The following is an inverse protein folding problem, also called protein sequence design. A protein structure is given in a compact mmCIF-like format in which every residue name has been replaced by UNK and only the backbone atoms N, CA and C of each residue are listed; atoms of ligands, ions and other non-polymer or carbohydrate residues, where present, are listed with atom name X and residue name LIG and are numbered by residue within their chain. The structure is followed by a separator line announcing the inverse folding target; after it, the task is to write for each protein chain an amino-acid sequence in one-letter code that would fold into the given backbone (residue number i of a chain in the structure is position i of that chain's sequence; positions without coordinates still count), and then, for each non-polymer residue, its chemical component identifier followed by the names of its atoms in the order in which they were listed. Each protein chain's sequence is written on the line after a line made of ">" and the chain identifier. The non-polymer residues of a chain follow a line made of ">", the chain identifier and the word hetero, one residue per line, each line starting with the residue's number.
data_IF_765552503381
#
_entry.id   IF_765552503381
#
_cell.length_a   1.000
_cell.length_b   1.000
_cell.length_c   1.000
_cell.angle_alpha   90.00
_cell.angle_beta   90.00
_cell.angle_gamma   90.00
#
_symmetry.space_group_name_H-M   'P 1'
#
loop_
_entity.id
_entity.type
_entity.pdbx_description
1 polymer ?
#
# COMPACT_ATOMS: atom_id res chain seq x y z
N UNK A 1 8.36 -2.22 13.34
CA UNK A 1 7.49 -2.47 12.55
C UNK A 1 6.31 -2.78 11.49
N UNK A 2 5.29 -3.31 12.35
CA UNK A 2 3.78 -3.10 12.06
C UNK A 2 3.16 -1.79 12.03
N UNK A 3 3.70 -1.17 13.10
CA UNK A 3 3.01 0.46 13.67
C UNK A 3 3.49 1.59 12.38
N UNK A 4 5.20 1.36 12.23
CA UNK A 4 5.98 1.95 11.09
C UNK A 4 4.75 1.97 9.71
N UNK A 5 4.38 0.70 9.45
CA UNK A 5 3.65 0.70 7.90
C UNK A 5 2.58 1.12 8.21
N UNK A 6 1.45 1.03 9.09
CA UNK A 6 0.22 0.52 9.27
C UNK A 6 -0.51 1.91 10.08
N UNK A 7 0.13 2.48 11.08
CA UNK A 7 -0.19 4.19 11.60
C UNK A 7 -0.92 4.93 11.08
N UNK A 8 -1.59 5.72 11.21
CA UNK A 8 -1.90 7.02 9.99
C UNK A 8 -0.98 8.10 9.77
N UNK A 9 0.11 8.45 10.69
CA UNK A 9 0.93 9.18 10.98
C UNK A 9 2.34 8.31 9.95
N UNK A 10 2.37 7.44 10.59
CA UNK A 10 3.83 6.81 9.35
C UNK A 10 3.27 6.35 8.10
N UNK A 11 2.46 6.30 8.09
CA UNK A 11 1.66 5.37 6.82
C UNK A 11 1.82 7.12 5.54
N UNK A 12 1.08 8.08 6.39
CA UNK A 12 1.35 8.98 5.49
C UNK A 12 3.11 9.86 5.49
N UNK A 13 3.95 9.13 5.97
CA UNK A 13 5.02 9.92 5.77
C UNK A 13 5.83 8.99 4.78
N UNK A 14 5.75 7.54 4.69
CA UNK A 14 6.35 6.78 4.09
C UNK A 14 5.67 7.02 2.36
N UNK A 15 4.43 6.63 2.12
CA UNK A 15 3.57 7.08 1.09
C UNK A 15 4.00 8.51 0.88
N UNK A 16 4.47 9.57 1.16
CA UNK A 16 4.69 10.69 0.31
C UNK A 16 6.03 10.36 -0.69
N UNK A 17 6.71 9.37 -0.97
CA UNK A 17 7.57 8.78 -1.84
C UNK A 17 6.74 8.82 -3.27
N UNK A 18 5.60 8.30 -3.16
CA UNK A 18 4.62 8.07 -4.10
C UNK A 18 3.61 9.41 -4.42
N UNK A 19 3.30 10.06 -3.90
CA UNK A 19 2.38 11.16 -4.06
C UNK A 19 2.61 12.09 -2.40
N UNK A 20 2.57 13.19 -2.65
CA UNK A 20 2.98 14.11 -1.33
C UNK A 20 1.09 14.11 -0.59
N UNK A 21 0.98 13.91 0.58
CA UNK A 21 0.18 14.00 1.57
C UNK A 21 -0.96 12.87 0.91
N UNK A 22 -0.45 11.77 0.44
CA UNK A 22 -0.99 10.66 0.57
C UNK A 22 -1.38 10.01 1.53
N UNK A 23 -3.22 9.22 1.96
CA UNK A 23 -3.14 9.28 3.24
C UNK A 23 -4.08 7.87 2.54
N UNK A 24 -5.25 6.52 3.97
CA UNK A 24 -5.30 5.85 3.88
C UNK A 24 -7.08 5.77 4.50
N UNK A 25 -7.67 5.10 4.07
CA UNK A 25 -9.27 5.52 4.35
C UNK A 25 -9.88 4.25 5.05
N UNK A 26 -9.41 3.45 6.00
CA UNK A 26 -10.68 2.33 6.34
C UNK A 26 -10.39 1.70 7.96
N UNK A 27 -11.18 1.23 8.37
CA UNK A 27 -11.19 0.67 9.53
C UNK A 27 -10.10 -0.25 9.68
N UNK A 28 -9.38 -1.07 8.92
CA UNK A 28 -7.97 -1.48 9.04
C UNK A 28 -8.64 -3.03 9.31
N UNK A 29 -9.71 -3.72 9.17
CA UNK A 29 -10.17 -4.98 9.48
C UNK A 29 -10.06 -6.11 8.06
N UNK A 30 -9.60 -7.14 8.60
CA UNK A 30 -9.77 -8.03 7.24
C UNK A 30 -10.90 -8.62 6.72
N UNK A 31 -11.21 -8.35 5.52
CA UNK A 31 -12.61 -8.03 4.82
C UNK A 31 -12.66 -6.97 4.86
N UNK A 32 -12.36 -5.51 4.83
CA UNK A 32 -12.76 -4.43 4.90
C UNK A 32 -12.22 -3.57 3.66
N UNK A 33 -12.95 -2.43 3.22
CA UNK A 33 -12.86 -2.01 2.29
C UNK A 33 -11.78 -0.66 2.67
N UNK A 34 -10.72 -0.48 1.96
CA UNK A 34 -9.43 0.46 1.96
C UNK A 34 -9.12 1.48 0.58
N UNK A 35 -9.39 2.67 1.13
CA UNK A 35 -9.28 3.07 0.06
C UNK A 35 -7.35 4.08 0.05
N UNK A 36 -6.64 3.65 -0.84
CA UNK A 36 -5.41 4.94 -0.67
C UNK A 36 -5.91 6.19 -1.72
N UNK A 37 -5.34 6.84 -1.37
CA UNK A 37 -5.97 8.51 -1.93
C UNK A 37 -4.68 9.60 -1.70
N UNK A 38 -4.62 10.18 -2.62
CA UNK A 38 -3.57 10.89 -2.69
C UNK A 38 -4.50 12.56 -2.15
N UNK A 39 -4.20 13.71 -2.15
CA UNK A 39 -4.18 15.11 -1.64
C UNK A 39 -5.05 15.65 -2.13
N UNK A 40 -5.27 15.08 -3.58
CA UNK A 40 -6.29 15.67 -4.91
C UNK A 40 -7.56 14.78 -4.46
N UNK A 41 -7.45 14.19 -4.03
CA UNK A 41 -8.38 12.75 -4.05
C UNK A 41 -8.82 11.40 -4.91
N UNK A 42 -7.74 11.61 -5.56
CA UNK A 42 -7.16 10.71 -6.65
C UNK A 42 -7.01 9.58 -5.82
N UNK A 43 -7.05 8.20 -6.38
CA UNK A 43 -6.15 6.99 -6.09
C UNK A 43 -6.70 5.44 -6.69
N UNK A 44 -6.80 5.10 -5.62
CA UNK A 44 -7.36 3.33 -5.65
C UNK A 44 -8.36 2.65 -4.74
N UNK A 45 -9.07 1.98 -4.95
CA UNK A 45 -9.97 1.20 -3.58
C UNK A 45 -9.51 -0.35 -3.32
N UNK A 46 -8.89 -0.69 -2.70
CA UNK A 46 -8.88 -2.52 -2.62
C UNK A 46 -9.84 -3.00 -1.34
N UNK A 47 -9.49 -4.33 -0.75
CA UNK A 47 -9.99 -4.85 -0.10
C UNK A 47 -8.67 -5.15 0.65
N UNK A 48 -8.63 -5.13 2.15
CA UNK A 48 -7.73 -6.31 2.98
C UNK A 48 -8.03 -7.45 2.92
N UNK A 49 -7.34 -8.43 2.18
CA UNK A 49 -7.97 -9.86 1.89
C UNK A 49 -7.05 -10.54 2.83
N UNK A 50 -6.03 -10.16 3.63
CA UNK A 50 -5.36 -10.86 4.63
C UNK A 50 -4.87 -9.47 5.71
N UNK A 51 -4.80 -9.90 6.73
CA UNK A 51 -4.32 -9.08 8.28
C UNK A 51 -4.28 -10.19 8.83
N UNK A 52 -2.88 -10.35 9.43
CA UNK A 52 -2.41 -11.38 10.30
C UNK A 52 -1.31 -10.00 10.86
N UNK A 53 -1.69 -9.54 12.18
CA UNK A 53 -0.67 -8.87 12.82
C UNK A 53 0.94 -9.10 12.73
N UNK A 54 2.08 -8.49 12.89
CA UNK A 54 3.04 -8.48 12.52
C UNK A 54 3.58 -10.00 11.88
N UNK A 55 2.75 -10.16 10.86
CA UNK A 55 3.42 -11.27 10.03
C UNK A 55 2.69 -11.02 8.59
N UNK A 56 1.75 -10.76 8.37
CA UNK A 56 1.05 -10.53 7.15
C UNK A 56 0.23 -9.36 6.87
N UNK A 57 0.28 -8.45 5.46
CA UNK A 57 -0.39 -7.69 5.11
C UNK A 57 -0.77 -8.29 3.62
N UNK A 58 -2.28 -8.68 2.77
CA UNK A 58 -2.29 -8.30 1.69
C UNK A 58 -3.57 -7.42 1.36
N UNK A 59 -3.35 -6.81 0.73
CA UNK A 59 -4.25 -5.73 -0.29
C UNK A 59 -4.34 -6.21 -1.62
N UNK A 60 -6.21 -6.56 -1.71
CA UNK A 60 -6.18 -6.74 -3.35
C UNK A 60 -6.88 -5.26 -3.64
N UNK A 61 -6.35 -5.59 -5.13
CA UNK A 61 -6.74 -3.88 -5.91
C UNK A 61 -8.25 -3.94 -6.44
N UNK A 62 -9.25 -3.82 -6.25
CA UNK A 62 -10.48 -3.52 -7.22
C UNK A 62 -10.62 -2.32 -8.22
N UNK A 63 -9.99 -1.15 -8.06
CA UNK A 63 -10.02 -0.04 -9.04
C UNK A 63 -9.75 1.39 -8.74
N UNK A 64 -10.14 1.72 -9.16
CA UNK A 64 -8.95 3.29 -8.96
C UNK A 64 -10.74 4.62 -8.72
N UNK A 65 -10.02 5.47 -8.18
CA UNK A 65 -10.59 6.42 -7.64
C UNK A 65 -10.23 7.71 -8.80
N UNK A 66 -10.96 8.41 -9.04
CA UNK A 66 -10.91 9.98 -9.34
C UNK A 66 -11.46 11.22 -9.05
N UNK A 67 -11.33 11.88 -8.82
CA UNK A 67 -11.91 13.20 -7.69
C UNK A 67 -12.45 13.02 -6.95
N UNK A 68 -12.46 11.65 -5.92
CA UNK A 68 -13.40 10.99 -4.92
C UNK A 68 -13.85 10.14 -4.93
N UNK A 69 -14.14 10.03 -6.45
CA UNK A 69 -14.85 8.86 -7.18
C UNK A 69 -14.86 7.83 -7.37
N UNK A 70 -14.78 6.44 -7.12
CA UNK A 70 -14.97 5.14 -7.48
C UNK A 70 -15.10 5.16 -9.04
N UNK A 71 -14.19 4.66 -9.78
CA UNK A 71 -14.78 4.39 -11.18
C UNK A 71 -15.29 3.46 -11.46
N UNK A 72 -16.18 3.31 -12.51
CA UNK A 72 -16.03 1.91 -13.21
C UNK A 72 -15.38 1.41 -13.40
N UNK A 73 -15.34 -0.15 -13.82
CA UNK A 73 -14.61 -0.34 -14.66
C UNK A 73 -14.11 -0.34 -15.87
N UNK A 74 -12.56 0.18 -16.45
CA UNK A 74 -12.20 0.73 -17.45
C UNK A 74 -11.27 -0.20 -17.72
N UNK A 75 -10.92 -0.21 -18.78
CA UNK A 75 -9.76 -1.06 -19.17
C UNK A 75 -8.97 -1.36 -18.49
N UNK A 76 -7.99 0.88 -18.19
CA UNK A 76 -7.25 0.45 -16.78
C UNK A 76 -7.59 -0.05 -15.30
N UNK A 77 -8.93 -0.10 -15.31
CA UNK A 77 -9.31 -0.10 -13.84
C UNK A 77 -9.11 -2.19 -14.20
N UNK A 78 -9.27 -2.78 -15.16
CA UNK A 78 -9.44 -4.18 -15.38
C UNK A 78 -7.46 -4.36 -15.35
N UNK A 79 -6.57 -3.67 -15.59
CA UNK A 79 -5.50 -4.18 -15.80
C UNK A 79 -4.88 -4.18 -14.23
N UNK A 80 -5.60 -3.53 -13.25
CA UNK A 80 -5.54 -3.43 -11.96
C UNK A 80 -6.53 -4.45 -10.44
N UNK A 81 -7.26 -4.80 -11.33
CA UNK A 81 -8.14 -5.46 -10.95
C UNK A 81 -7.63 -6.89 -10.77
N UNK A 82 -7.59 -7.17 -9.43
CA UNK A 82 -7.20 -8.76 -8.58
C UNK A 82 -5.67 -8.01 -8.16
N UNK A 83 -4.80 -7.62 -9.02
CA UNK A 83 -3.75 -7.32 -8.51
C UNK A 83 -3.53 -7.15 -7.27
N UNK A 84 -2.34 -7.76 -6.69
CA UNK A 84 -2.13 -7.60 -5.21
C UNK A 84 -0.98 -6.76 -4.77
N UNK A 85 -1.01 -6.36 -3.34
CA UNK A 85 -0.07 -5.80 -3.00
C UNK A 85 0.17 -6.59 -1.45
N UNK A 86 1.27 -7.25 -1.47
CA UNK A 86 1.47 -8.19 -0.01
C UNK A 86 2.63 -7.58 0.95
N UNK A 87 2.59 -7.73 2.17
CA UNK A 87 3.52 -6.96 2.71
C UNK A 87 3.65 -8.52 3.56
N UNK A 88 5.00 -9.09 3.47
CA UNK A 88 5.62 -10.13 4.62
C UNK A 88 6.45 -9.25 5.77
N UNK A 89 6.48 -10.14 7.01
CA UNK A 89 7.25 -9.53 8.17
C UNK A 89 7.84 -11.04 8.53
N UNK A 90 9.00 -11.32 8.38
CA UNK A 90 9.59 -12.11 9.24
C UNK A 90 10.71 -11.88 10.05
N UNK A 91 10.78 -12.62 11.58
CA UNK A 91 12.03 -12.40 11.94
C UNK A 91 12.73 -13.26 12.31
N UNK A 92 13.90 -13.24 12.28
CA UNK A 92 15.32 -13.61 12.23
C UNK A 92 16.46 -13.60 12.99
N UNK A 93 17.26 -13.69 14.07
CA UNK A 93 17.71 -13.44 15.51
C UNK A 93 17.48 -11.84 15.90
N UNK A 94 16.83 -11.41 15.72
CA UNK A 94 16.50 -9.95 16.90
C UNK A 94 16.24 -8.80 15.23
N UNK A 95 16.15 -9.40 13.95
CA UNK A 95 16.32 -8.39 12.89
C UNK A 95 14.95 -8.77 12.23
N UNK A 96 13.83 -8.03 11.99
CA UNK A 96 13.42 -7.98 11.07
C UNK A 96 13.17 -7.76 9.76
N UNK A 97 12.56 -8.43 8.85
CA UNK A 97 12.72 -8.12 7.26
C UNK A 97 11.72 -7.75 6.72
N UNK A 98 11.59 -7.18 6.35
CA UNK A 98 10.02 -6.77 5.02
C UNK A 98 10.39 -7.41 3.60
N UNK A 99 9.33 -7.80 3.34
CA UNK A 99 9.07 -8.45 1.91
C UNK A 99 7.91 -7.75 1.39
N UNK A 100 7.81 -7.38 0.62
CA UNK A 100 7.33 -6.60 -0.55
C UNK A 100 7.11 -6.97 -2.25
N UNK A 101 5.63 -7.47 -2.47
CA UNK A 101 5.23 -7.65 -3.10
C UNK A 101 4.04 -7.28 -3.62
N UNK A 102 4.07 -6.89 -4.94
CA UNK A 102 2.91 -6.19 -5.72
C UNK A 102 3.23 -6.32 -7.44
N UNK A 103 2.13 -6.71 -7.51
CA UNK A 103 1.23 -7.13 -9.12
C UNK A 103 1.26 -5.53 -9.74
N UNK A 104 1.99 -5.24 -10.28
CA UNK A 104 2.24 -4.49 -11.04
C UNK A 104 2.12 -4.49 -12.76
N UNK A 105 1.43 -3.81 -13.83
CA UNK A 105 1.72 -3.65 -15.05
C UNK A 105 3.16 -3.29 -15.21
N UNK A 106 3.71 -3.51 -16.68
CA UNK A 106 4.77 -3.57 -17.20
C UNK A 106 4.65 -2.23 -17.60
N UNK A 107 4.04 -0.99 -17.78
CA UNK A 107 3.88 0.18 -17.82
C UNK A 107 4.50 0.90 -16.65
N UNK A 108 3.59 0.57 -15.20
CA UNK A 108 4.34 1.15 -13.91
C UNK A 108 5.47 0.43 -13.15
N UNK A 109 6.05 -0.70 -13.90
CA UNK A 109 6.89 -1.38 -13.42
C UNK A 109 7.91 -0.45 -12.84
N UNK A 110 9.09 0.48 -13.78
CA UNK A 110 9.88 1.37 -13.48
C UNK A 110 9.89 1.67 -12.49
N UNK A 111 8.33 2.74 -12.37
CA UNK A 111 7.86 3.75 -11.11
C UNK A 111 8.07 3.19 -10.13
N UNK A 112 7.20 1.60 -10.16
CA UNK A 112 7.44 1.20 -8.95
C UNK A 112 8.56 0.49 -7.90
N UNK A 113 9.81 0.23 -9.12
CA UNK A 113 11.14 -0.19 -8.92
C UNK A 113 12.04 0.96 -8.44
N UNK A 114 11.66 2.06 -9.14
CA UNK A 114 12.00 3.60 -7.86
C UNK A 114 11.47 3.90 -6.99
N UNK A 115 10.46 3.81 -6.61
CA UNK A 115 9.81 4.79 -5.66
C UNK A 115 9.64 3.81 -4.78
N UNK A 116 9.05 2.31 -4.37
CA UNK A 116 9.01 1.57 -3.24
C UNK A 116 10.51 1.64 -2.47
N UNK A 117 11.76 1.61 -2.69
CA UNK A 117 13.01 1.55 -2.59
C UNK A 117 13.00 2.66 -1.67
N UNK A 118 12.92 3.96 -1.90
CA UNK A 118 12.46 5.48 -0.96
C UNK A 118 11.91 5.15 -0.52
N UNK A 119 9.99 4.63 0.20
CA UNK A 119 9.56 4.50 0.84
C UNK A 119 9.79 3.41 1.88
N UNK A 120 10.50 2.28 1.55
CA UNK A 120 10.84 1.27 2.63
C UNK A 120 12.24 2.02 3.31
N UNK A 121 12.65 2.70 2.66
CA UNK A 121 13.91 3.57 3.73
C UNK A 121 13.32 4.50 4.61
N UNK A 122 12.52 5.38 4.36
CA UNK A 122 11.92 5.76 5.46
C UNK A 122 10.83 5.05 6.17
N UNK A 123 10.11 4.13 6.16
CA UNK A 123 9.76 2.65 6.71
C UNK A 123 10.80 2.33 7.72
N UNK A 124 11.86 1.99 7.21
CA UNK A 124 13.22 1.65 7.78
C UNK A 124 13.03 2.50 9.41
N UNK A 125 13.79 4.09 8.68
CA UNK A 125 14.02 4.65 9.75
C UNK A 125 12.62 4.97 10.73
N UNK A 126 11.49 4.96 10.41
CA UNK A 126 10.84 5.35 11.41
C UNK A 126 10.36 4.08 12.81
N UNK A 127 11.06 2.98 11.81
CA UNK A 127 10.99 1.63 12.54
C UNK A 127 11.82 1.34 13.52
N UNK A 128 12.83 1.65 13.40
CA UNK A 128 14.65 1.85 13.58
C UNK A 128 14.73 3.13 15.43
N UNK A 129 13.53 3.91 15.00
CA UNK A 129 13.61 5.43 16.10
C UNK A 129 13.05 4.35 17.39
#
# INVERSE_FOLDING_TARGET
>A
MWDALWSDVSYRQWTDAFSPGSYAESDWKEGSKIKFLTSEGDGMFSVIETKKPNDQMTFRHLGTILKGKEQPKSKESEDWEGAKESYFLSENDGITELNVEVDVTNQYQEYFNKTFPKALEIVKKIAEQ
#
